data_IF_040054194913
#
_entry.id   IF_040054194913
#
_cell.length_a   1.000
_cell.length_b   1.000
_cell.length_c   1.000
_cell.angle_alpha   90.00
_cell.angle_beta   90.00
_cell.angle_gamma   90.00
#
_symmetry.space_group_name_H-M   'P 1'
#
loop_
_entity.id
_entity.type
_entity.pdbx_description
1 polymer ?
#
# COMPACT_ATOMS: atom_id res chain seq x y z
N UNK A 1 8.20 20.61 7.71
CA UNK A 1 6.95 19.72 7.21
C UNK A 1 7.33 18.83 5.86
N UNK A 2 7.83 19.86 5.04
CA UNK A 2 7.69 19.16 3.60
C UNK A 2 9.01 18.53 3.60
N UNK A 3 10.26 18.14 4.14
CA UNK A 3 11.38 17.55 3.91
C UNK A 3 11.00 15.85 4.41
N UNK A 4 9.97 15.60 5.80
CA UNK A 4 9.64 14.32 6.15
C UNK A 4 9.27 13.63 4.49
N UNK A 5 8.01 13.92 4.15
CA UNK A 5 7.01 13.99 2.46
C UNK A 5 7.65 13.93 1.67
N UNK A 6 9.07 14.48 1.20
CA UNK A 6 9.46 14.30 0.24
C UNK A 6 10.58 13.20 0.41
N UNK A 7 11.14 12.90 1.47
CA UNK A 7 11.72 11.75 1.58
C UNK A 7 10.70 10.50 1.34
N UNK A 8 9.81 10.65 2.17
CA UNK A 8 8.98 9.35 1.89
C UNK A 8 8.36 8.87 0.91
N UNK A 9 8.44 10.33 0.03
CA UNK A 9 7.94 9.70 -1.42
C UNK A 9 9.24 9.36 -2.81
N UNK A 10 10.15 10.16 -2.07
CA UNK A 10 11.40 9.32 -2.87
C UNK A 10 11.88 7.69 -2.11
N UNK A 11 11.39 7.51 -1.08
CA UNK A 11 11.39 6.05 -0.66
C UNK A 11 10.57 5.14 -1.00
N UNK A 12 9.37 5.29 -1.76
CA UNK A 12 8.32 4.63 -2.10
C UNK A 12 8.84 4.30 -3.71
N UNK A 13 9.72 5.43 -4.48
CA UNK A 13 10.17 5.32 -5.41
C UNK A 13 11.48 4.37 -5.60
N UNK A 14 12.20 4.12 -4.25
CA UNK A 14 13.10 3.12 -4.15
C UNK A 14 12.40 2.13 -3.96
N UNK A 15 11.69 1.76 -3.79
CA UNK A 15 10.89 0.31 -3.64
C UNK A 15 10.03 0.11 -5.04
N UNK A 16 9.94 0.89 -5.79
CA UNK A 16 9.53 0.28 -7.25
C UNK A 16 10.58 -0.11 -7.86
N UNK A 17 11.54 0.50 -7.59
CA UNK A 17 13.03 0.61 -8.48
C UNK A 17 13.91 -0.92 -8.15
N UNK A 18 13.15 -1.50 -7.14
CA UNK A 18 13.98 -2.38 -6.46
C UNK A 18 13.22 -3.56 -7.16
N UNK A 19 11.84 -3.92 -7.29
CA UNK A 19 10.56 -5.17 -7.68
C UNK A 19 11.19 -4.81 -9.17
N UNK A 20 11.44 -3.83 -9.55
CA UNK A 20 11.87 -3.88 -11.32
C UNK A 20 13.07 -4.71 -11.80
N UNK A 21 13.95 -3.75 -11.01
CA UNK A 21 15.24 -4.83 -10.73
C UNK A 21 15.11 -6.17 -10.41
N UNK A 22 14.68 -6.43 -9.67
CA UNK A 22 14.93 -7.70 -8.71
C UNK A 22 14.31 -8.91 -10.19
N UNK A 23 12.60 -8.26 -10.39
CA UNK A 23 12.34 -9.13 -11.63
C UNK A 23 12.84 -8.94 -13.04
N UNK A 24 13.23 -7.98 -13.17
CA UNK A 24 14.09 -8.34 -14.40
C UNK A 24 15.20 -9.29 -14.73
N UNK A 25 15.81 -9.65 -13.58
CA UNK A 25 16.87 -10.60 -13.08
C UNK A 25 16.06 -11.77 -13.32
N UNK A 26 14.93 -12.26 -12.72
CA UNK A 26 13.90 -12.78 -13.21
C UNK A 26 13.60 -13.37 -14.55
N UNK A 27 12.96 -12.42 -15.38
CA UNK A 27 13.07 -12.34 -16.64
C UNK A 27 11.96 -11.64 -17.46
N UNK A 28 12.06 -11.20 -18.48
CA UNK A 28 11.41 -10.26 -19.18
C UNK A 28 9.81 -10.71 -19.31
N UNK A 29 8.78 -11.65 -19.22
CA UNK A 29 7.92 -12.13 -19.19
C UNK A 29 7.43 -11.82 -17.83
N UNK A 30 8.08 -11.75 -16.43
CA UNK A 30 7.76 -11.48 -15.20
C UNK A 30 7.64 -9.98 -15.10
N UNK A 31 8.67 -9.11 -15.39
CA UNK A 31 8.62 -7.72 -15.96
C UNK A 31 7.38 -7.16 -16.34
N UNK A 32 7.68 -7.69 -17.37
CA UNK A 32 6.36 -6.99 -18.13
C UNK A 32 4.97 -7.42 -17.28
N UNK A 33 4.72 -8.72 -17.12
CA UNK A 33 3.87 -8.92 -16.21
C UNK A 33 3.51 -8.02 -15.09
N UNK A 34 4.35 -7.68 -14.58
CA UNK A 34 4.41 -7.13 -13.10
C UNK A 34 4.56 -5.69 -12.97
N UNK A 35 4.50 -4.94 -14.22
CA UNK A 35 4.14 -3.76 -14.94
C UNK A 35 2.56 -3.21 -15.26
N UNK A 36 2.36 -3.95 -16.15
CA UNK A 36 0.95 -4.66 -16.52
C UNK A 36 0.00 -4.52 -15.38
N UNK A 37 0.31 -5.65 -14.33
CA UNK A 37 -0.31 -5.99 -13.19
C UNK A 37 -0.46 -4.73 -12.30
N UNK A 38 0.94 -3.59 -12.23
CA UNK A 38 1.01 -2.27 -11.65
C UNK A 38 -0.10 -1.37 -12.02
N UNK A 39 -0.21 -1.26 -12.97
CA UNK A 39 -1.28 -0.04 -13.80
C UNK A 39 -2.74 -0.97 -13.31
N UNK A 40 -2.80 -1.68 -13.92
CA UNK A 40 -4.15 -2.82 -13.24
C UNK A 40 -4.32 -2.06 -11.83
N UNK A 41 -3.51 -2.72 -11.04
CA UNK A 41 -3.57 -1.94 -9.73
C UNK A 41 -3.83 -0.65 -9.17
N UNK A 42 -2.72 0.19 -9.67
CA UNK A 42 -3.33 1.34 -9.85
C UNK A 42 -4.64 2.02 -10.07
N UNK A 43 -5.38 1.52 -11.05
CA UNK A 43 -5.98 1.80 -11.64
C UNK A 43 -7.54 1.45 -10.78
N UNK A 44 -7.09 0.49 -9.87
CA UNK A 44 -7.97 -0.03 -8.92
C UNK A 44 -8.58 0.91 -8.17
N UNK A 45 -7.11 0.56 -7.49
CA UNK A 45 -6.93 1.49 -6.19
C UNK A 45 -7.26 3.10 -5.98
N UNK A 46 -7.05 3.62 -7.25
CA UNK A 46 -7.32 5.03 -7.49
C UNK A 46 -8.48 5.82 -7.19
N UNK A 47 -9.48 5.08 -7.16
CA UNK A 47 -10.88 5.17 -7.04
C UNK A 47 -11.28 5.91 -5.17
N UNK A 48 -10.53 4.76 -4.25
CA UNK A 48 -10.28 4.81 -3.13
C UNK A 48 -9.61 6.01 -2.60
N UNK A 49 -8.15 6.22 -3.29
CA UNK A 49 -7.02 7.52 -2.94
C UNK A 49 -8.05 8.75 -3.29
N UNK A 50 -8.96 8.86 -4.13
CA UNK A 50 -10.09 9.84 -4.37
C UNK A 50 -10.59 10.49 -2.57
N UNK A 51 -11.19 9.65 -2.31
CA UNK A 51 -11.64 9.70 -0.96
C UNK A 51 -10.39 9.72 -0.09
N UNK A 52 -9.48 9.08 0.13
CA UNK A 52 -8.60 9.17 1.00
C UNK A 52 -7.78 10.67 1.11
N UNK A 53 -7.86 11.76 0.04
CA UNK A 53 -7.46 12.75 0.02
C UNK A 53 -8.15 13.78 0.69
N UNK A 54 -9.40 13.30 0.04
CA UNK A 54 -10.55 14.39 0.64
C UNK A 54 -10.82 14.37 1.51
N UNK A 55 -10.83 12.83 2.82
CA UNK A 55 -10.85 12.41 4.15
C UNK A 55 -9.49 13.54 4.28
N UNK A 56 -8.59 12.96 4.26
CA UNK A 56 -7.23 14.01 4.89
C UNK A 56 -7.41 15.25 5.31
N UNK A 57 -7.92 16.33 3.75
CA UNK A 57 -8.25 17.62 3.60
C UNK A 57 -9.43 17.97 5.12
N UNK A 58 -10.48 16.97 5.03
CA UNK A 58 -11.33 17.45 6.02
C UNK A 58 -10.66 17.09 7.15
N UNK A 59 -10.10 16.59 7.53
CA UNK A 59 -9.37 16.04 8.58
C UNK A 59 -8.30 17.43 9.59
N UNK A 60 -7.65 17.72 8.30
CA UNK A 60 -6.81 18.93 8.16
C UNK A 60 -7.76 20.17 8.78
N UNK A 61 -9.06 20.47 8.13
CA UNK A 61 -9.74 21.16 8.39
C UNK A 61 -9.80 21.34 9.91
N UNK A 62 -10.58 20.20 9.99
CA UNK A 62 -10.98 20.19 11.58
C UNK A 62 -9.75 19.98 12.58
N UNK A 63 -9.05 19.33 12.48
CA UNK A 63 -7.61 19.91 13.33
C UNK A 63 -7.67 21.64 13.13
N UNK A 64 -7.35 22.62 12.56
CA UNK A 64 -7.00 22.95 12.38
C UNK A 64 -8.15 24.15 13.26
N UNK A 65 -9.43 23.84 13.53
CA UNK A 65 -10.88 24.41 13.71
C UNK A 65 -10.32 23.86 15.59
N UNK A 66 -9.77 23.10 15.64
CA UNK A 66 -9.90 22.24 16.67
C UNK A 66 -10.81 21.58 17.62
N UNK A 67 -11.77 20.95 16.37
CA UNK A 67 -13.02 20.19 16.45
C UNK A 67 -12.58 18.97 15.98
N UNK A 68 -11.69 18.21 17.20
CA UNK A 68 -11.45 17.10 17.24
C UNK A 68 -12.33 15.92 17.36
N UNK A 69 -13.62 16.18 17.91
CA UNK A 69 -14.88 15.18 17.82
C UNK A 69 -14.82 14.81 16.24
N UNK A 70 -14.95 15.90 15.77
CA UNK A 70 -16.10 15.65 13.97
C UNK A 70 -14.43 15.24 13.44
N UNK A 71 -13.36 14.97 13.68
CA UNK A 71 -12.20 14.74 13.26
C UNK A 71 -12.07 13.11 13.51
N UNK A 72 -12.50 12.51 14.34
CA UNK A 72 -12.51 11.59 14.98
C UNK A 72 -13.61 10.53 14.35
N UNK A 73 -14.71 11.18 14.28
CA UNK A 73 -15.90 10.72 13.99
C UNK A 73 -15.30 10.75 12.03
N UNK A 74 -15.22 11.34 11.50
CA UNK A 74 -14.68 11.61 10.22
C UNK A 74 -13.55 10.14 9.93
N UNK A 75 -12.74 10.04 10.96
CA UNK A 75 -11.51 9.06 10.64
C UNK A 75 -12.09 7.98 11.22
N UNK A 76 -13.20 7.20 11.63
CA UNK A 76 -13.60 6.28 12.10
C UNK A 76 -14.57 5.74 11.25
N UNK A 77 -15.57 6.63 10.64
CA UNK A 77 -16.80 6.28 9.39
C UNK A 77 -16.06 6.77 7.91
N UNK A 78 -15.08 7.15 7.79
CA UNK A 78 -14.51 7.08 6.51
C UNK A 78 -13.30 5.94 6.44
N UNK A 79 -12.86 4.97 7.76
CA UNK A 79 -12.06 3.76 7.77
C UNK A 79 -12.69 2.93 7.30
N UNK A 80 -14.50 2.78 8.34
CA UNK A 80 -14.97 1.93 7.76
C UNK A 80 -15.79 1.86 6.30
N UNK A 81 -15.85 2.99 5.64
CA UNK A 81 -16.24 3.16 4.48
C UNK A 81 -15.58 2.61 3.52
N UNK A 82 -14.22 3.25 3.49
CA UNK A 82 -12.81 2.31 3.00
C UNK A 82 -12.90 0.78 2.96
N UNK A 83 -12.36 0.33 4.21
CA UNK A 83 -12.93 -1.00 4.47
C UNK A 83 -14.17 -1.76 3.53
N UNK A 84 -15.22 -1.88 3.68
CA UNK A 84 -16.29 -1.94 3.17
C UNK A 84 -15.77 -2.15 1.13
N UNK A 85 -15.16 -0.76 0.75
CA UNK A 85 -15.52 -0.34 -0.13
C UNK A 85 -13.97 -1.47 -1.14
N UNK A 86 -13.05 -1.07 0.03
CA UNK A 86 -11.68 -2.12 -0.54
C UNK A 86 -12.30 -3.62 -1.13
N UNK A 87 -13.55 -4.17 0.16
CA UNK A 87 -13.99 -5.87 -0.49
C UNK A 87 -14.43 -5.61 -1.51
N UNK A 88 -15.46 -4.81 -2.04
CA UNK A 88 -15.97 -4.49 -3.32
C UNK A 88 -14.96 -4.42 -4.26
N UNK A 89 -13.96 -3.38 -4.34
CA UNK A 89 -13.07 -3.43 -5.25
C UNK A 89 -11.76 -4.89 -5.35
N UNK A 90 -11.62 -5.33 -4.47
CA UNK A 90 -10.73 -7.00 -4.00
C UNK A 90 -12.23 -8.28 -5.22
N UNK A 91 -13.15 -8.01 -4.83
CA UNK A 91 -13.99 -8.89 -5.65
C UNK A 91 -14.26 -8.51 -6.92
N UNK A 92 -14.31 -7.53 -7.66
CA UNK A 92 -14.10 -6.84 -8.48
C UNK A 92 -12.67 -6.99 -9.32
N UNK A 93 -11.82 -6.86 -8.56
CA UNK A 93 -10.28 -7.19 -9.28
C UNK A 93 -10.68 -8.50 -9.82
N UNK A 94 -10.96 -9.78 -8.37
CA UNK A 94 -10.61 -11.14 -8.66
C UNK A 94 -12.52 -11.33 -10.18
N UNK A 95 -13.08 -11.00 -9.97
CA UNK A 95 -13.85 -11.10 -10.79
C UNK A 95 -13.82 -10.48 -12.84
N UNK A 96 -12.72 -9.54 -12.11
CA UNK A 96 -13.05 -8.77 -13.35
C UNK A 96 -11.22 -9.04 -14.40
N UNK A 97 -10.47 -9.57 -13.53
CA UNK A 97 -8.85 -9.73 -13.67
C UNK A 97 -8.85 -10.41 -15.42
N UNK A 98 -9.23 -12.17 -15.29
CA UNK A 98 -9.34 -12.74 -16.24
C UNK A 98 -9.97 -12.46 -17.30
N UNK A 99 -11.30 -12.43 -17.72
CA UNK A 99 -12.01 -11.77 -18.80
C UNK A 99 -11.21 -10.44 -19.62
N UNK A 100 -10.48 -9.60 -18.43
CA UNK A 100 -10.08 -8.52 -18.77
C UNK A 100 -8.26 -8.98 -20.07
N UNK A 101 -7.93 -9.57 -19.01
CA UNK A 101 -6.46 -10.08 -19.34
C UNK A 101 -6.89 -10.95 -21.06
N UNK A 102 -7.60 -11.81 -20.96
CA UNK A 102 -8.03 -12.77 -21.82
C UNK A 102 -8.25 -11.74 -23.29
N UNK A 103 -8.64 -10.77 -22.87
CA UNK A 103 -8.94 -10.08 -24.34
C UNK A 103 -8.16 -8.62 -24.21
N UNK A 104 -6.98 -8.52 -23.70
CA UNK A 104 -5.83 -7.69 -24.04
C UNK A 104 -4.82 -8.16 -24.22
N UNK A 105 -4.06 -8.95 -23.70
CA UNK A 105 -3.07 -9.59 -23.65
C UNK A 105 -2.88 -11.05 -24.47
N UNK A 106 -2.09 -10.72 -25.50
CA UNK A 106 -1.99 -11.54 -26.44
C UNK A 106 -0.89 -12.92 -25.80
N UNK A 107 -0.36 -12.70 -25.78
CA UNK A 107 0.61 -13.89 -24.55
C UNK A 107 -0.08 -14.09 -23.54
N UNK A 108 -0.48 -15.56 -23.39
CA UNK A 108 -1.11 -16.64 -22.44
C UNK A 108 0.26 -16.33 -21.49
N UNK A 109 1.54 -16.28 -21.08
CA UNK A 109 2.71 -16.37 -20.43
C UNK A 109 2.44 -15.32 -19.58
N UNK A 110 2.45 -13.95 -20.02
CA UNK A 110 2.40 -13.08 -19.76
C UNK A 110 1.01 -12.68 -19.08
N UNK A 111 -0.24 -13.40 -19.64
CA UNK A 111 -1.84 -13.16 -19.22
C UNK A 111 -1.59 -13.94 -17.52
N UNK A 112 -1.30 -15.14 -17.85
CA UNK A 112 -0.95 -15.73 -16.34
C UNK A 112 -0.26 -15.41 -15.24
N UNK A 113 0.59 -14.74 -15.51
CA UNK A 113 1.90 -14.11 -14.61
C UNK A 113 1.73 -12.87 -13.89
N UNK A 114 1.02 -12.03 -14.73
CA UNK A 114 0.25 -11.04 -14.32
C UNK A 114 -0.88 -11.32 -13.73
N UNK A 115 -2.19 -12.16 -13.61
CA UNK A 115 -3.01 -12.99 -12.82
C UNK A 115 -2.51 -13.35 -11.42
N UNK A 116 -1.35 -13.83 -11.70
CA UNK A 116 -0.84 -14.49 -10.28
C UNK A 116 0.05 -13.29 -9.70
N UNK A 117 0.25 -12.28 -10.15
CA UNK A 117 1.27 -10.57 -9.40
C UNK A 117 -0.10 -10.02 -9.02
N UNK A 118 -0.99 -9.73 -9.60
CA UNK A 118 -2.16 -8.77 -9.75
C UNK A 118 -3.23 -9.81 -8.17
N UNK A 119 -3.56 -10.73 -8.24
CA UNK A 119 -4.14 -11.27 -7.35
C UNK A 119 -3.61 -11.20 -6.02
N UNK A 120 -2.14 -11.37 -5.56
CA UNK A 120 -1.58 -11.05 -4.25
C UNK A 120 -1.69 -9.56 -3.99
N UNK A 121 -1.56 -8.61 -4.79
CA UNK A 121 -1.81 -7.09 -4.81
C UNK A 121 -3.15 -6.58 -4.28
N UNK A 122 -4.39 -7.49 -5.44
CA UNK A 122 -5.63 -7.22 -4.74
C UNK A 122 -6.10 -8.23 -3.39
N UNK A 123 -5.62 -8.96 -2.95
CA UNK A 123 -5.47 -9.09 -1.45
C UNK A 123 -4.72 -8.08 -0.33
N UNK A 124 -3.75 -7.21 -1.08
CA UNK A 124 -3.39 -6.27 -0.31
C UNK A 124 -4.07 -5.08 -0.51
N UNK A 125 -5.63 -4.78 -0.82
CA UNK A 125 -5.83 -3.27 -1.25
C UNK A 125 -6.72 -2.96 -0.01
N UNK A 126 -7.17 -4.15 1.21
CA UNK A 126 -7.63 -3.17 2.30
C UNK A 126 -6.94 -2.48 3.16
N UNK A 127 -5.64 -2.86 3.28
CA UNK A 127 -4.24 -2.56 3.80
C UNK A 127 -3.57 -1.25 3.30
N UNK A 128 -4.16 -1.30 2.24
CA UNK A 128 -3.28 -0.12 1.38
C UNK A 128 -4.29 1.10 1.31
N UNK A 129 -5.49 0.88 1.70
CA UNK A 129 -6.41 2.38 2.06
C UNK A 129 -6.34 2.43 3.43
N UNK A 130 -6.01 1.20 4.86
CA UNK A 130 -5.89 1.69 5.95
C UNK A 130 -4.55 2.50 6.27
N UNK A 131 -3.37 2.20 5.57
CA UNK A 131 -1.98 2.98 5.57
C UNK A 131 -2.30 4.05 4.99
N UNK A 132 -3.08 4.36 3.80
CA UNK A 132 -3.38 5.66 3.07
C UNK A 132 -4.56 6.45 4.29
N UNK A 133 -5.12 6.30 5.01
CA UNK A 133 -5.63 6.66 5.75
C UNK A 133 -5.02 7.26 6.56
N UNK A 134 -4.16 5.74 7.56
CA UNK A 134 -3.53 6.24 8.68
C UNK A 134 -2.06 7.54 8.08
N UNK A 135 -1.57 7.77 6.95
CA UNK A 135 -0.51 8.99 6.19
C UNK A 135 -1.43 9.86 6.31
N UNK A 136 -2.77 9.61 6.08
CA UNK A 136 -3.90 11.07 5.77
C UNK A 136 -3.84 11.75 7.01
N UNK A 137 -4.14 10.73 8.43
CA UNK A 137 -3.95 11.76 9.94
C UNK A 137 -2.75 12.05 10.16
N UNK A 138 -1.70 11.25 10.02
CA UNK A 138 -0.28 12.14 10.13
C UNK A 138 -0.35 13.48 10.01
N UNK A 139 -0.43 13.61 8.46
CA UNK A 139 -0.08 14.96 7.66
C UNK A 139 -1.51 15.56 7.84
N UNK A 140 -2.61 15.94 8.02
CA UNK A 140 -3.55 16.04 8.77
C UNK A 140 -3.19 16.82 9.88
N UNK A 141 -2.70 16.12 11.10
CA UNK A 141 -2.39 16.14 12.46
C UNK A 141 -0.66 16.85 12.27
N UNK A 142 -0.60 17.37 11.81
CA UNK A 142 1.25 18.28 11.40
C UNK A 142 2.19 17.63 11.85
N UNK A 143 2.64 15.70 11.61
CA UNK A 143 3.18 14.98 12.15
C UNK A 143 3.77 13.87 11.42
N UNK A 144 4.45 14.72 10.21
CA UNK A 144 4.87 13.48 9.08
C UNK A 144 6.39 12.82 9.66
N UNK A 145 6.83 12.95 10.37
CA UNK A 145 8.08 12.53 10.70
C UNK A 145 8.09 10.63 10.71
N UNK A 146 6.99 10.56 11.20
CA UNK A 146 6.27 8.53 11.41
C UNK A 146 6.02 8.26 10.12
N UNK A 147 5.55 8.94 9.19
CA UNK A 147 5.44 8.26 8.04
C UNK A 147 6.64 8.40 7.59
N UNK A 148 7.99 8.87 7.41
CA UNK A 148 8.91 8.43 6.78
C UNK A 148 9.80 7.64 7.37
N UNK A 149 9.48 7.55 8.93
CA UNK A 149 9.89 5.94 9.75
C UNK A 149 9.30 4.69 9.16
N UNK A 150 8.02 4.78 9.15
CA UNK A 150 7.13 3.58 8.16
C UNK A 150 7.65 3.35 6.62
N UNK A 151 7.98 4.37 5.88
CA UNK A 151 8.24 4.23 4.48
C UNK A 151 9.55 3.64 4.78
N UNK A 152 10.33 3.90 5.88
CA UNK A 152 11.86 3.30 5.64
C UNK A 152 11.70 1.44 6.09
N UNK A 153 10.32 1.32 7.04
CA UNK A 153 10.65 -0.10 7.33
C UNK A 153 9.74 -0.53 6.30
N UNK A 154 8.98 0.08 5.86
CA UNK A 154 8.38 -0.44 4.03
C UNK A 154 9.18 -0.63 3.27
N UNK A 155 10.35 -0.26 3.17
CA UNK A 155 10.91 -0.15 2.19
C UNK A 155 12.43 -1.38 2.86
N UNK A 156 12.68 -1.48 3.76
CA UNK A 156 13.66 -2.48 4.21
C UNK A 156 12.86 -3.46 3.96
N UNK A 157 11.63 -3.71 4.37
CA UNK A 157 11.25 -5.22 4.53
C UNK A 157 10.91 -5.57 3.51
N UNK A 158 10.48 -4.84 2.27
CA UNK A 158 10.09 -4.87 1.26
C UNK A 158 11.57 -5.56 0.37
N UNK A 159 12.52 -4.76 0.16
CA UNK A 159 13.89 -5.71 -0.34
C UNK A 159 14.45 -6.95 0.38
N UNK A 160 13.93 -6.87 1.66
CA UNK A 160 14.53 -8.24 2.19
C UNK A 160 13.57 -9.25 1.73
N UNK A 161 12.68 -8.85 1.66
CA UNK A 161 11.02 -9.82 1.39
C UNK A 161 11.20 -10.60 -0.18
N UNK A 162 11.29 -9.31 -1.07
CA UNK A 162 11.66 -9.41 -2.11
C UNK A 162 12.95 -10.37 -2.72
N UNK A 163 13.99 -10.22 -1.95
CA UNK A 163 14.86 -11.26 -2.04
C UNK A 163 14.89 -12.68 -1.51
N UNK A 164 14.23 -13.03 -0.47
CA UNK A 164 13.81 -14.22 0.07
C UNK A 164 12.47 -14.86 -0.90
N UNK A 165 11.61 -13.68 -1.31
CA UNK A 165 10.34 -14.89 -1.80
C UNK A 165 10.61 -14.93 -3.38
N UNK A 166 10.97 -13.67 -4.01
CA UNK A 166 11.69 -13.75 -5.73
C UNK A 166 12.54 -15.34 -6.02
N UNK A 167 13.62 -15.19 -5.06
CA UNK A 167 14.81 -16.61 -5.60
C UNK A 167 14.75 -17.43 -4.68
N UNK A 168 13.93 -17.63 -3.67
CA UNK A 168 13.81 -18.13 -2.62
C UNK A 168 15.43 -18.16 -1.44
N UNK A 169 15.22 -18.91 0.24
CA UNK A 169 15.77 -18.95 0.49
C UNK A 169 16.18 -20.10 1.81
N UNK A 170 16.64 -20.42 1.81
CA UNK A 170 17.00 -21.98 2.99
C UNK A 170 15.39 -22.64 2.37
N UNK A 171 14.50 -22.94 3.26
CA UNK A 171 13.80 -23.85 3.08
C UNK A 171 12.41 -22.91 2.80
N UNK A 172 12.56 -21.81 1.84
CA UNK A 172 11.80 -21.17 1.38
C UNK A 172 11.99 -21.66 -0.25
N UNK A 173 10.56 -21.78 -1.11
CA UNK A 173 11.18 -22.00 -2.45
C UNK A 173 10.88 -20.72 -3.64
N UNK A 174 11.35 -20.63 -4.31
CA UNK A 174 11.42 -19.39 -5.33
C UNK A 174 10.46 -19.45 -6.11
N UNK A 175 9.61 -18.57 -5.38
CA UNK A 175 8.52 -17.70 -5.97
C UNK A 175 7.72 -16.89 -7.34
N UNK A 176 9.17 -16.34 -7.48
CA UNK A 176 9.15 -15.61 -8.73
C UNK A 176 8.25 -14.30 -8.35
N UNK A 177 7.28 -13.91 -9.44
CA UNK A 177 6.53 -13.08 -9.44
C UNK A 177 5.57 -12.44 -8.13
N UNK A 178 4.73 -13.79 -7.89
CA UNK A 178 4.11 -14.00 -6.90
C UNK A 178 4.79 -13.43 -5.89
N UNK A 179 6.39 -14.02 -5.10
CA UNK A 179 7.06 -13.66 -4.38
C UNK A 179 6.68 -11.77 -4.14
N UNK A 180 7.21 -11.23 -5.28
CA UNK A 180 7.49 -10.18 -5.35
C UNK A 180 5.75 -9.12 -4.70
N UNK A 181 5.04 -9.63 -5.62
CA UNK A 181 3.74 -9.04 -5.03
C UNK A 181 2.95 -9.18 -3.71
N UNK A 182 3.52 -10.69 -2.89
CA UNK A 182 3.40 -10.72 -1.55
C UNK A 182 4.54 -10.10 -0.60
N UNK A 183 5.29 -9.90 -1.04
CA UNK A 183 6.66 -9.04 -0.76
C UNK A 183 6.51 -7.78 -0.59
N UNK A 184 5.28 -6.91 -1.37
CA UNK A 184 5.04 -5.63 -1.60
C UNK A 184 3.93 -5.67 -0.69
N UNK A 185 2.54 -6.47 -0.80
CA UNK A 185 1.75 -6.62 0.45
C UNK A 185 2.37 -6.66 2.10
N UNK A 186 2.59 -7.70 2.23
CA UNK A 186 3.66 -7.44 3.53
C UNK A 186 4.18 -6.47 4.24
N UNK A 187 5.03 -5.63 3.16
CA UNK A 187 5.58 -4.74 3.32
C UNK A 187 4.83 -3.09 3.64
N UNK A 188 3.69 -3.58 3.13
CA UNK A 188 2.64 -2.15 3.09
C UNK A 188 1.84 -2.76 4.49
N UNK A 189 1.45 -3.77 4.66
CA UNK A 189 0.54 -4.39 6.31
C UNK A 189 1.83 -3.67 7.65
N UNK A 190 3.33 -4.24 7.21
CA UNK A 190 4.04 -3.44 8.18
C UNK A 190 4.19 -2.43 7.91
N UNK A 191 4.04 -1.28 7.20
CA UNK A 191 4.39 0.28 7.39
C UNK A 191 3.04 0.77 7.87
N UNK A 192 1.95 -0.42 7.61
CA UNK A 192 0.65 0.36 8.37
C UNK A 192 0.50 0.32 9.73
N UNK A 193 1.37 -1.03 10.29
CA UNK A 193 1.21 -1.18 11.84
C UNK A 193 2.45 -0.25 12.34
N UNK A 194 3.23 0.18 11.63
CA UNK A 194 4.40 1.64 12.15
C UNK A 194 3.20 2.46 12.83
N UNK A 195 2.67 2.73 11.58
CA UNK A 195 1.75 4.16 12.15
C UNK A 195 0.57 3.88 13.13
N UNK A 196 -0.17 2.55 12.71
CA UNK A 196 -0.83 2.48 13.96
C UNK A 196 -0.74 2.10 15.29
N UNK A 197 0.48 1.88 15.66
CA UNK A 197 1.23 1.32 16.99
C UNK A 197 1.53 2.73 17.31
N UNK A 198 2.16 3.30 16.72
CA UNK A 198 2.71 5.23 16.81
C UNK A 198 1.42 5.76 17.36
N UNK A 199 0.36 5.67 16.53
CA UNK A 199 -0.95 6.23 16.73
C UNK A 199 -1.73 5.93 18.13
N UNK A 200 -1.32 4.87 18.51
CA UNK A 200 -1.95 4.18 19.85
C UNK A 200 -1.11 4.93 20.73
N UNK A 201 0.61 4.29 20.78
CA UNK A 201 0.63 5.22 21.74
C UNK A 201 0.91 6.71 22.41
N UNK A 202 0.35 7.22 21.27
CA UNK A 202 0.44 8.94 21.08
C UNK A 202 -1.06 9.25 22.19
N UNK A 203 -2.02 8.62 21.61
CA UNK A 203 -3.10 8.83 22.15
C UNK A 203 -3.39 7.72 23.92
N UNK A 204 -2.75 7.00 24.25
CA UNK A 204 -2.96 6.23 25.14
C UNK A 204 -1.44 6.39 26.82
N UNK A 205 -0.78 7.87 25.88
CA UNK A 205 0.43 8.06 26.90
C UNK A 205 -0.73 9.24 27.39
N UNK A 206 -0.63 9.01 29.08
CA UNK A 206 -0.95 10.26 29.64
C UNK A 206 -0.80 11.52 29.70
N UNK A 207 -1.30 12.75 28.87
CA UNK A 207 -0.73 13.93 28.86
C UNK A 207 0.12 14.59 30.43
N UNK A 208 1.16 15.04 30.36
CA UNK A 208 1.83 15.43 31.18
C UNK A 208 1.29 17.04 31.47
N UNK A 209 -0.27 17.22 31.64
CA UNK A 209 -0.37 18.83 31.94
C UNK A 209 -2.48 18.32 32.54
N UNK A 210 -2.53 16.75 33.24
CA UNK A 210 -3.27 16.69 34.01
C UNK A 210 -2.97 16.62 35.30
#
# INVERSE_FOLDING_TARGET
>A
MVLPLILSLLIEQVIGLTDVIFLGRVGEIELGASALAGVMYLSVVMFGFGYCFSLQAFMGQKNGEKDYLSMGEALHSGTLFLMLFSVILMAVAFMGSTPFLARVVESPEIAVATEKYFFWRAVGIPFTFLAAVARGFFIATLNPRIITVSSIVMMLSNIVLDYVLIFGYGSIPAMGISGAAIASTIAEVLGFFVLFIYACLLYTSPSPRD
#
